data_IF_997779427600
#
_entry.id   IF_997779427600
#
_cell.length_a   1.000
_cell.length_b   1.000
_cell.length_c   1.000
_cell.angle_alpha   90.00
_cell.angle_beta   90.00
_cell.angle_gamma   90.00
#
_symmetry.space_group_name_H-M   'P 1'
#
loop_
_entity.id
_entity.type
_entity.pdbx_description
1 polymer ?
#
# COMPACT_ATOMS: atom_id res chain seq x y z
N UNK A 1 -24.20 -22.46 -74.33
CA UNK A 1 -22.85 -22.90 -73.90
C UNK A 1 -21.89 -22.54 -73.08
N UNK A 2 -22.09 -23.59 -71.54
CA UNK A 2 -21.74 -22.62 -70.79
C UNK A 2 -19.50 -23.33 -70.89
N UNK A 3 -19.20 -22.43 -70.69
CA UNK A 3 -17.45 -22.64 -70.63
C UNK A 3 -17.38 -22.95 -69.21
N UNK A 4 -17.09 -23.69 -68.84
CA UNK A 4 -16.33 -24.36 -67.03
C UNK A 4 -15.09 -24.08 -67.52
N UNK A 5 -14.51 -23.22 -67.28
CA UNK A 5 -12.52 -23.07 -66.80
C UNK A 5 -12.61 -23.50 -66.04
N UNK A 6 -11.38 -24.62 -66.11
CA UNK A 6 -10.90 -25.47 -65.10
C UNK A 6 -9.80 -25.15 -64.22
N UNK A 7 -9.71 -25.38 -62.97
CA UNK A 7 -8.84 -24.63 -61.63
C UNK A 7 -7.67 -24.51 -62.08
N UNK A 8 -6.64 -23.47 -62.13
CA UNK A 8 -5.34 -23.63 -62.31
C UNK A 8 -4.61 -24.13 -61.55
N UNK A 9 -3.76 -25.12 -61.65
CA UNK A 9 -2.94 -26.10 -60.41
C UNK A 9 -2.18 -24.98 -59.53
N UNK A 10 -1.58 -23.99 -60.80
CA UNK A 10 -0.48 -23.36 -59.94
C UNK A 10 -0.95 -21.98 -59.06
N UNK A 11 -2.15 -21.88 -59.32
CA UNK A 11 -3.47 -20.97 -58.32
C UNK A 11 -3.49 -21.41 -57.62
N UNK A 12 -3.85 -22.66 -57.20
CA UNK A 12 -4.36 -23.74 -56.40
C UNK A 12 -3.40 -23.99 -55.34
N UNK A 13 -1.51 -24.58 -56.07
CA UNK A 13 -0.60 -24.59 -55.10
C UNK A 13 -0.31 -23.13 -53.94
N UNK A 14 -0.43 -22.26 -54.89
CA UNK A 14 -0.37 -20.92 -53.94
C UNK A 14 -0.47 -20.71 -53.37
N UNK A 15 -2.51 -20.54 -53.54
CA UNK A 15 -3.26 -20.67 -52.23
C UNK A 15 -2.80 -21.60 -51.07
N UNK A 16 -2.43 -22.67 -51.17
CA UNK A 16 -2.40 -23.68 -50.40
C UNK A 16 -0.60 -23.03 -49.41
N UNK A 17 0.08 -22.56 -50.16
CA UNK A 17 1.24 -22.16 -49.59
C UNK A 17 0.86 -20.92 -48.58
N UNK A 18 0.35 -19.88 -49.38
CA UNK A 18 -0.60 -18.49 -48.46
C UNK A 18 -1.19 -18.80 -47.01
N UNK A 19 -2.04 -20.20 -47.35
CA UNK A 19 -2.70 -20.67 -45.92
C UNK A 19 -1.41 -21.14 -44.84
N UNK A 20 -1.08 -22.20 -45.45
CA UNK A 20 0.10 -22.93 -44.62
C UNK A 20 0.78 -21.85 -43.78
N UNK A 21 1.19 -20.54 -44.65
CA UNK A 21 2.11 -19.53 -44.07
C UNK A 21 1.18 -18.88 -42.49
N UNK A 22 -0.06 -18.50 -43.11
CA UNK A 22 -0.71 -17.87 -42.64
C UNK A 22 -0.96 -18.68 -41.63
N UNK A 23 -1.06 -19.69 -41.51
CA UNK A 23 -1.66 -21.15 -40.19
C UNK A 23 0.16 -20.60 -39.44
N UNK A 24 1.05 -20.67 -39.73
CA UNK A 24 2.26 -20.68 -39.15
C UNK A 24 1.90 -19.46 -38.73
N UNK A 25 1.80 -18.30 -39.05
CA UNK A 25 2.29 -17.19 -38.49
C UNK A 25 0.86 -16.91 -37.19
N UNK A 26 -0.32 -17.31 -37.30
CA UNK A 26 -1.22 -17.53 -36.59
C UNK A 26 -0.76 -18.25 -35.22
N UNK A 27 -0.25 -19.51 -35.66
CA UNK A 27 0.46 -20.52 -34.47
C UNK A 27 1.14 -19.80 -33.33
N UNK A 28 2.50 -18.93 -34.56
CA UNK A 28 3.53 -18.77 -33.55
C UNK A 28 2.54 -17.18 -32.71
N UNK A 29 2.19 -16.54 -33.33
CA UNK A 29 1.20 -15.09 -32.79
C UNK A 29 0.29 -15.46 -31.40
N UNK A 30 -0.33 -16.95 -31.19
CA UNK A 30 -0.75 -17.79 -30.42
C UNK A 30 -0.50 -18.34 -28.97
N UNK A 31 1.25 -18.59 -29.88
CA UNK A 31 1.82 -19.06 -28.80
C UNK A 31 2.23 -17.80 -27.59
N UNK A 32 3.15 -16.48 -28.38
CA UNK A 32 3.83 -15.64 -28.23
C UNK A 32 3.03 -14.78 -27.03
N UNK A 33 1.14 -14.54 -27.85
CA UNK A 33 -0.20 -14.68 -26.70
C UNK A 33 -0.13 -15.21 -25.70
N UNK A 34 -0.09 -16.58 -25.41
CA UNK A 34 -0.07 -17.37 -24.34
C UNK A 34 1.35 -17.59 -23.32
N UNK A 35 2.34 -17.15 -23.68
CA UNK A 35 3.26 -16.93 -23.15
C UNK A 35 3.50 -15.92 -22.55
N UNK A 36 3.24 -14.63 -22.85
CA UNK A 36 2.56 -13.32 -22.21
C UNK A 36 1.87 -13.13 -21.26
N UNK A 37 0.43 -13.85 -21.47
CA UNK A 37 -0.52 -14.25 -20.37
C UNK A 37 0.20 -14.91 -19.23
N UNK A 38 0.87 -16.10 -19.44
CA UNK A 38 1.37 -16.79 -18.36
C UNK A 38 2.29 -15.66 -17.58
N UNK A 39 2.90 -14.90 -18.05
CA UNK A 39 4.33 -14.19 -17.38
C UNK A 39 3.26 -13.04 -16.66
N UNK A 40 2.77 -12.24 -17.38
CA UNK A 40 1.49 -11.42 -16.74
C UNK A 40 0.49 -11.91 -15.67
N UNK A 41 -0.26 -13.25 -15.62
CA UNK A 41 -0.24 -13.65 -14.59
C UNK A 41 0.82 -13.97 -13.47
N UNK A 42 1.89 -14.62 -13.67
CA UNK A 42 2.81 -14.39 -12.47
C UNK A 42 3.30 -13.44 -11.85
N UNK A 43 3.19 -12.60 -12.69
CA UNK A 43 3.72 -11.24 -11.78
C UNK A 43 2.85 -10.33 -11.37
N UNK A 44 1.39 -10.70 -11.71
CA UNK A 44 0.08 -10.41 -10.97
C UNK A 44 0.13 -10.79 -9.51
N UNK A 45 0.05 -11.93 -9.56
CA UNK A 45 0.13 -12.84 -8.22
C UNK A 45 1.51 -12.41 -8.03
N UNK A 46 2.25 -12.46 -8.22
CA UNK A 46 3.78 -12.29 -7.46
C UNK A 46 3.42 -10.53 -6.69
N UNK A 47 3.01 -9.42 -7.60
CA UNK A 47 2.79 -8.29 -7.19
C UNK A 47 1.61 -8.22 -5.75
N UNK A 48 0.39 -9.13 -5.85
CA UNK A 48 -0.42 -9.40 -5.23
C UNK A 48 0.23 -10.01 -3.40
N UNK A 49 1.04 -10.82 -3.51
CA UNK A 49 1.45 -11.39 -2.65
C UNK A 49 2.89 -10.23 -1.91
N UNK A 50 3.31 -9.44 -2.39
CA UNK A 50 4.16 -8.35 -2.15
C UNK A 50 3.57 -7.25 -1.67
N UNK A 51 2.22 -6.68 -2.01
CA UNK A 51 1.48 -5.95 -1.44
C UNK A 51 1.11 -5.97 -0.34
N UNK A 52 0.90 -7.64 -0.15
CA UNK A 52 0.09 -7.95 1.38
C UNK A 52 1.94 -7.73 2.29
N UNK A 53 2.79 -8.30 2.17
CA UNK A 53 3.77 -8.12 2.95
C UNK A 53 4.38 -6.83 2.91
N UNK A 54 4.15 -6.14 2.00
CA UNK A 54 4.35 -4.63 2.20
C UNK A 54 3.28 -4.18 3.15
N UNK A 55 2.26 -3.84 2.93
CA UNK A 55 0.92 -3.78 3.89
C UNK A 55 1.44 -4.45 5.21
N UNK A 56 1.86 -5.46 5.34
CA UNK A 56 2.20 -5.93 7.18
C UNK A 56 3.20 -5.79 7.53
N UNK A 57 4.22 -5.69 6.81
CA UNK A 57 5.64 -4.62 6.83
C UNK A 57 5.22 -2.94 7.59
N UNK A 58 4.23 -2.76 6.60
CA UNK A 58 3.93 -1.40 7.05
C UNK A 58 3.17 -1.04 8.42
N UNK A 59 2.26 -1.81 9.09
CA UNK A 59 1.59 -2.26 9.92
C UNK A 59 2.58 -2.32 11.31
N UNK A 60 3.35 -3.41 11.04
CA UNK A 60 4.20 -3.86 12.13
C UNK A 60 5.07 -2.64 12.57
N UNK A 61 5.93 -1.89 11.39
CA UNK A 61 6.42 -0.20 11.82
C UNK A 61 5.91 0.36 12.30
N UNK A 62 4.22 0.85 11.76
CA UNK A 62 3.55 1.43 12.80
C UNK A 62 3.44 1.55 14.01
N UNK A 63 3.12 0.30 14.60
CA UNK A 63 2.70 -0.53 15.18
C UNK A 63 4.20 -0.17 16.70
N UNK A 64 5.17 -0.45 16.15
CA UNK A 64 6.46 -0.24 16.86
C UNK A 64 6.56 1.22 17.07
N UNK A 65 6.44 2.14 15.90
CA UNK A 65 6.48 3.64 16.26
C UNK A 65 5.57 4.34 17.31
N UNK A 66 3.98 3.77 16.96
CA UNK A 66 3.42 4.36 18.24
C UNK A 66 3.62 3.73 19.11
N UNK A 67 4.27 2.24 19.87
CA UNK A 67 4.81 2.08 21.31
C UNK A 67 6.24 2.76 21.80
N UNK A 68 6.87 3.39 20.64
CA UNK A 68 8.12 4.32 20.79
C UNK A 68 7.06 5.40 21.95
N UNK A 69 6.37 6.18 20.86
CA UNK A 69 5.85 7.30 21.30
C UNK A 69 4.91 7.17 23.07
N UNK A 70 4.58 6.22 22.92
CA UNK A 70 3.82 5.76 24.35
C UNK A 70 4.52 5.63 25.68
N UNK A 71 5.59 4.63 25.01
CA UNK A 71 7.20 4.70 26.03
C UNK A 71 7.37 6.46 26.42
N UNK A 72 7.91 7.30 25.55
CA UNK A 72 8.49 8.55 25.46
C UNK A 72 7.35 9.23 26.14
N UNK A 73 6.27 9.58 25.89
CA UNK A 73 5.21 10.10 26.55
C UNK A 73 5.37 9.76 28.19
N UNK A 74 5.51 8.38 28.66
CA UNK A 74 5.70 7.52 29.78
C UNK A 74 6.99 8.69 30.40
N UNK A 75 7.80 8.12 29.71
CA UNK A 75 8.87 8.83 30.55
C UNK A 75 8.81 10.15 30.91
N UNK A 76 8.67 11.02 29.82
CA UNK A 76 8.25 12.20 30.03
C UNK A 76 7.42 13.04 31.23
N UNK A 77 6.45 11.78 31.31
CA UNK A 77 5.37 12.25 32.81
C UNK A 77 5.84 12.06 33.90
N UNK A 78 6.48 10.83 33.87
CA UNK A 78 7.83 10.66 35.24
C UNK A 78 8.10 11.65 35.45
N UNK A 79 9.29 12.13 34.38
CA UNK A 79 10.25 13.25 34.78
C UNK A 79 9.76 14.52 35.45
N UNK A 80 7.87 14.88 34.49
CA UNK A 80 7.16 16.06 35.27
C UNK A 80 6.88 15.98 36.50
N UNK A 81 6.55 14.72 36.77
CA UNK A 81 6.02 14.38 38.16
C UNK A 81 7.01 14.43 39.29
N UNK A 82 8.00 13.78 38.94
CA UNK A 82 9.48 14.01 40.06
C UNK A 82 9.88 15.62 39.71
N UNK A 83 9.74 16.00 39.10
CA UNK A 83 10.18 17.45 38.99
C UNK A 83 9.23 18.43 40.13
N UNK A 84 7.85 18.17 39.70
CA UNK A 84 7.28 18.62 40.80
C UNK A 84 7.31 18.03 42.18
N UNK A 85 7.19 16.79 42.74
CA UNK A 85 7.38 16.36 43.61
C UNK A 85 8.32 17.19 44.63
N UNK A 86 9.67 17.46 44.07
CA UNK A 86 10.71 18.33 43.95
C UNK A 86 10.59 19.96 44.10
N UNK A 87 10.01 20.59 43.65
CA UNK A 87 9.56 22.00 43.57
C UNK A 87 8.32 21.91 44.94
N UNK A 88 7.39 20.64 45.31
CA UNK A 88 6.63 20.41 46.39
C UNK A 88 7.31 20.94 47.83
N UNK A 89 8.42 20.19 47.75
CA UNK A 89 9.34 19.99 49.09
C UNK A 89 10.45 21.65 49.51
N UNK A 90 9.84 22.33 48.28
CA UNK A 90 10.56 24.01 48.85
C UNK A 90 9.59 25.00 49.11
N UNK A 91 8.26 24.36 49.11
CA UNK A 91 7.13 25.47 49.41
C UNK A 91 7.22 25.45 50.91
N UNK A 92 6.87 27.31 50.75
CA UNK A 92 6.69 27.70 52.46
C UNK A 92 5.24 28.18 52.71
N UNK A 93 4.36 28.48 51.76
CA UNK A 93 2.88 28.75 52.00
C UNK A 93 2.14 27.93 50.98
N UNK A 94 0.84 28.41 51.38
CA UNK A 94 -0.03 27.88 50.59
C UNK A 94 -0.24 28.34 49.42
N UNK A 95 -0.45 29.55 49.29
CA UNK A 95 -0.36 30.13 47.74
C UNK A 95 0.95 29.38 46.86
N UNK A 96 1.86 29.07 47.20
CA UNK A 96 2.72 28.45 46.12
C UNK A 96 2.42 26.92 45.94
N UNK A 97 2.02 26.54 46.82
CA UNK A 97 1.25 25.03 46.69
C UNK A 97 0.25 25.28 45.56
N UNK A 98 -0.59 25.99 45.46
CA UNK A 98 -1.59 26.01 45.05
C UNK A 98 -1.48 26.54 43.44
N UNK A 99 -0.25 27.27 43.38
CA UNK A 99 0.21 27.69 42.30
C UNK A 99 1.45 26.26 41.49
N UNK A 100 1.98 25.49 42.12
CA UNK A 100 2.47 24.35 41.21
C UNK A 100 1.47 23.52 41.23
N UNK A 101 0.29 23.33 42.03
CA UNK A 101 -0.78 22.13 41.29
C UNK A 101 -1.34 22.91 40.23
N UNK A 102 -1.45 23.91 39.95
CA UNK A 102 -2.20 24.30 38.70
C UNK A 102 -1.45 24.57 37.77
N UNK A 103 -0.28 24.36 37.24
CA UNK A 103 0.70 24.50 37.16
C UNK A 103 0.84 22.96 36.56
N UNK A 104 1.06 22.23 37.53
CA UNK A 104 1.17 21.04 36.89
C UNK A 104 0.25 20.58 36.11
N UNK A 105 -1.38 20.59 36.13
CA UNK A 105 -2.52 20.01 36.22
C UNK A 105 -2.78 21.00 34.67
N UNK A 106 -2.40 21.92 34.58
CA UNK A 106 -2.14 22.73 33.08
C UNK A 106 -1.66 21.82 32.00
N UNK A 107 -0.08 21.78 32.27
CA UNK A 107 1.13 21.51 31.94
C UNK A 107 0.22 19.69 31.51
N UNK A 108 0.26 18.62 32.66
CA UNK A 108 -0.15 17.69 32.67
C UNK A 108 -1.42 17.88 31.32
N UNK A 109 -2.33 18.39 31.37
CA UNK A 109 -3.71 18.39 30.46
C UNK A 109 -3.02 18.72 28.62
N UNK A 110 -2.54 19.97 28.72
CA UNK A 110 -1.55 20.61 27.25
C UNK A 110 -1.14 19.19 26.71
N UNK A 111 -0.39 18.65 27.15
CA UNK A 111 0.59 17.52 27.19
C UNK A 111 0.21 16.31 26.91
N UNK A 112 -1.16 16.24 27.76
CA UNK A 112 -2.27 14.86 27.11
C UNK A 112 -2.92 15.18 25.62
N UNK A 113 -3.30 16.31 25.54
CA UNK A 113 -4.31 16.60 24.22
C UNK A 113 -3.27 16.87 23.41
N UNK A 114 -2.23 17.30 23.51
CA UNK A 114 -0.77 17.20 22.21
C UNK A 114 -0.58 15.72 21.72
N UNK A 115 -0.08 14.71 22.90
CA UNK A 115 -0.03 13.24 22.48
C UNK A 115 -1.00 12.74 22.17
N UNK A 116 -2.49 12.77 22.79
CA UNK A 116 -3.55 12.54 22.12
C UNK A 116 -3.66 12.91 20.28
N UNK A 117 -3.06 13.84 19.89
CA UNK A 117 -3.86 14.62 19.13
C UNK A 117 -2.50 13.70 17.84
N UNK A 118 -0.99 13.86 18.56
CA UNK A 118 -0.08 13.34 17.77
C UNK A 118 -0.25 11.86 17.24
N UNK A 119 -0.88 10.97 18.09
CA UNK A 119 -1.11 9.44 18.07
C UNK A 119 -2.49 9.48 16.87
N UNK A 120 -3.47 10.52 17.36
CA UNK A 120 -4.51 10.43 16.36
C UNK A 120 -4.26 10.08 14.89
N UNK A 121 -3.03 11.40 14.51
CA UNK A 121 -2.83 11.98 12.98
C UNK A 121 -1.46 10.28 12.36
N UNK A 122 -0.85 9.95 13.59
CA UNK A 122 -0.08 9.06 13.34
C UNK A 122 -0.59 7.59 13.11
N UNK A 123 -2.25 7.29 13.62
CA UNK A 123 -2.64 6.34 13.18
C UNK A 123 -3.53 6.29 11.90
N UNK A 124 -4.11 7.78 11.65
CA UNK A 124 -4.88 7.64 10.29
C UNK A 124 -3.65 7.96 9.30
N UNK A 125 -2.19 8.28 9.39
CA UNK A 125 -1.48 8.25 8.44
C UNK A 125 -1.19 6.23 8.13
N UNK A 126 -0.92 5.48 9.36
CA UNK A 126 -0.85 4.17 9.19
C UNK A 126 -1.45 3.50 8.60
N UNK A 127 -2.88 4.08 9.21
CA UNK A 127 -4.14 3.26 8.30
C UNK A 127 -4.05 3.67 6.74
N UNK A 128 -3.71 4.37 6.36
CA UNK A 128 -3.51 5.12 5.00
C UNK A 128 -2.20 4.24 3.79
N UNK A 129 -1.66 4.09 4.52
CA UNK A 129 -0.65 3.60 4.55
C UNK A 129 -0.41 2.04 4.11
N UNK A 130 -1.46 1.22 5.19
CA UNK A 130 -1.47 -0.24 4.90
C UNK A 130 -2.07 -0.41 4.28
N UNK A 131 -2.90 0.34 3.35
CA UNK A 131 -4.48 0.09 2.85
C UNK A 131 -3.47 0.30 1.29
N UNK A 132 -3.04 1.79 1.45
CA UNK A 132 -2.36 2.21 -0.48
C UNK A 132 -1.37 0.91 -1.07
N UNK A 133 -0.77 0.07 -0.53
CA UNK A 133 -0.08 -1.43 -1.51
C UNK A 133 -1.01 -1.95 -2.40
N UNK A 134 -2.29 -2.21 -1.62
CA UNK A 134 -3.49 -3.32 -1.90
C UNK A 134 -4.49 -2.38 -3.06
N UNK A 135 -4.88 -0.81 -2.69
CA UNK A 135 -5.85 0.07 -3.30
C UNK A 135 -4.65 -0.02 -5.01
N UNK A 136 -3.35 0.32 -4.83
CA UNK A 136 -2.86 -0.09 -5.94
C UNK A 136 -2.79 -0.69 -6.92
N UNK A 137 -2.93 -2.48 -6.21
CA UNK A 137 -3.29 -3.67 -6.75
C UNK A 137 -4.55 -3.55 -8.01
N UNK A 138 -5.36 -2.53 -7.17
CA UNK A 138 -6.88 -2.96 -7.93
C UNK A 138 -6.76 -1.97 -8.82
N UNK A 139 -6.43 -0.81 -9.09
CA UNK A 139 -5.91 0.09 -9.78
C UNK A 139 -5.49 -0.87 -11.05
N UNK A 140 -4.29 -1.25 -10.99
CA UNK A 140 -3.15 -2.08 -12.03
C UNK A 140 -4.83 -2.97 -12.02
N UNK A 141 -5.28 -3.50 -11.53
CA UNK A 141 -6.32 -4.56 -12.13
C UNK A 141 -7.01 -4.20 -13.51
N UNK A 142 -7.49 -3.18 -12.56
CA UNK A 142 -8.38 -2.32 -13.80
C UNK A 142 -8.05 -1.44 -14.86
N UNK A 143 -6.98 -1.20 -14.91
CA UNK A 143 -6.19 -0.88 -16.04
C UNK A 143 -6.00 -1.97 -17.08
N UNK A 144 -5.30 -3.35 -16.61
CA UNK A 144 -5.63 -4.49 -17.47
C UNK A 144 -6.58 -4.66 -17.88
N UNK A 145 -7.91 -4.68 -17.56
CA UNK A 145 -8.98 -5.07 -17.55
C UNK A 145 -9.23 -4.01 -19.01
N UNK A 146 -9.26 -2.77 -18.51
CA UNK A 146 -9.47 -1.73 -19.66
C UNK A 146 -8.65 -1.84 -21.50
N UNK A 147 -7.48 -2.50 -20.96
CA UNK A 147 -6.57 -2.83 -21.88
C UNK A 147 -6.89 -3.99 -22.61
N UNK A 148 -7.29 -4.79 -22.19
CA UNK A 148 -8.19 -6.15 -23.06
C UNK A 148 -9.41 -6.12 -23.85
N UNK A 149 -10.18 -5.31 -22.82
CA UNK A 149 -11.19 -5.34 -23.43
C UNK A 149 -11.61 -4.26 -24.57
N UNK A 150 -11.04 -3.40 -25.10
CA UNK A 150 -10.46 -2.53 -26.06
C UNK A 150 -9.77 -3.08 -27.12
#
# INVERSE_FOLDING_TARGET
MATTVPPQPKAAAEKVNIMISDFNDRAKAAFEKTAKAGEELGEFTKGNFEAFATSAKTAAKGAESLGQELADYGKKSFESASATIKSLAAVKTPTELFQIQSDYAKSAFDSAVAEASKLSEAWLKLAGEVVQPISSRYALAAEKFKSTAL
#
